data_IF_079099364655
#
_entry.id   IF_079099364655
#
_cell.length_a   1.000
_cell.length_b   1.000
_cell.length_c   1.000
_cell.angle_alpha   90.00
_cell.angle_beta   90.00
_cell.angle_gamma   90.00
#
_symmetry.space_group_name_H-M   'P 1'
#
loop_
_entity.id
_entity.type
_entity.pdbx_description
1 polymer ?
#
# COMPACT_ATOMS: atom_id res chain seq x y z
N UNK A 1 -6.49 14.22 -17.93
CA UNK A 1 -4.86 14.46 -17.21
C UNK A 1 -4.90 15.22 -16.46
N UNK A 2 -5.24 16.73 -16.20
CA UNK A 2 -5.69 17.25 -15.13
C UNK A 2 -6.22 17.18 -13.64
N UNK A 3 -7.86 16.70 -13.87
CA UNK A 3 -8.34 15.93 -12.81
C UNK A 3 -7.66 14.92 -12.37
N UNK A 4 -7.11 13.90 -13.05
CA UNK A 4 -6.63 12.61 -12.98
C UNK A 4 -5.27 12.63 -11.75
N UNK A 5 -4.41 13.87 -12.04
CA UNK A 5 -3.07 14.04 -11.52
C UNK A 5 -3.69 14.50 -9.95
N UNK A 6 -5.00 15.49 -10.07
CA UNK A 6 -5.41 16.02 -9.01
C UNK A 6 -6.31 15.61 -8.08
N UNK A 7 -6.69 14.21 -8.12
CA UNK A 7 -7.37 12.91 -7.90
C UNK A 7 -6.00 12.34 -6.98
N UNK A 8 -5.65 11.96 -8.06
CA UNK A 8 -4.48 11.29 -7.39
C UNK A 8 -3.26 11.20 -5.77
N UNK A 9 -3.14 13.05 -6.16
CA UNK A 9 -2.82 14.02 -5.23
C UNK A 9 -3.47 14.31 -4.28
N UNK A 10 -4.33 14.26 -4.49
CA UNK A 10 -5.67 14.85 -3.78
C UNK A 10 -5.65 13.16 -2.60
N UNK A 11 -5.96 12.12 -3.25
CA UNK A 11 -5.90 10.71 -2.54
C UNK A 11 -4.51 10.72 -1.64
N UNK A 12 -3.48 10.67 -2.35
CA UNK A 12 -2.06 9.78 -1.69
C UNK A 12 -1.87 11.34 -0.82
N UNK A 13 -2.00 12.62 -0.85
CA UNK A 13 -1.81 13.63 0.14
C UNK A 13 -2.91 12.84 1.21
N UNK A 14 -4.00 12.65 1.35
CA UNK A 14 -5.35 11.98 2.58
C UNK A 14 -4.15 11.09 3.12
N UNK A 15 -3.64 9.95 2.58
CA UNK A 15 -3.55 8.78 2.89
C UNK A 15 -2.06 8.95 3.69
N UNK A 16 -1.43 9.93 3.44
CA UNK A 16 0.17 10.41 3.82
C UNK A 16 0.28 11.15 4.88
N UNK A 17 -0.60 12.03 5.30
CA UNK A 17 -0.81 12.75 6.23
C UNK A 17 -0.30 14.40 5.68
N UNK A 18 -0.73 14.42 4.10
CA UNK A 18 0.37 15.43 3.68
C UNK A 18 1.76 15.29 3.34
N UNK A 19 2.11 14.39 3.24
CA UNK A 19 2.88 13.68 2.71
C UNK A 19 4.08 13.61 3.91
N UNK A 20 3.73 14.03 4.99
CA UNK A 20 4.13 13.91 6.41
C UNK A 20 4.79 12.83 6.73
N UNK A 21 3.70 11.38 6.94
CA UNK A 21 3.78 10.26 6.77
C UNK A 21 4.35 9.29 6.14
N UNK A 22 5.37 9.54 5.73
CA UNK A 22 5.96 7.88 5.10
C UNK A 22 6.01 6.91 5.38
N UNK A 23 5.13 6.12 6.70
CA UNK A 23 5.04 5.31 7.44
C UNK A 23 3.76 5.80 7.94
N UNK A 24 3.06 4.25 8.38
CA UNK A 24 1.71 4.34 9.38
C UNK A 24 1.79 5.10 10.36
N UNK A 25 1.50 6.08 11.15
CA UNK A 25 1.74 6.10 12.88
C UNK A 25 2.03 5.16 13.74
N UNK A 26 0.98 4.14 13.36
CA UNK A 26 0.87 3.13 14.53
C UNK A 26 1.84 1.89 14.24
N UNK A 27 2.52 1.92 13.68
CA UNK A 27 3.48 0.11 12.91
C UNK A 27 4.75 0.40 14.08
N UNK A 28 5.38 1.94 14.97
CA UNK A 28 6.09 1.49 15.52
C UNK A 28 6.61 1.76 16.67
N UNK A 29 5.53 2.12 18.00
CA UNK A 29 6.49 2.48 19.15
C UNK A 29 7.37 1.60 19.29
N UNK A 30 8.39 1.52 19.22
CA UNK A 30 9.73 0.59 19.39
C UNK A 30 9.84 -0.70 18.61
N UNK A 31 10.84 -0.72 17.59
CA UNK A 31 11.50 -1.48 17.20
C UNK A 31 11.68 -2.72 17.21
N UNK A 32 10.35 -3.43 18.07
CA UNK A 32 10.49 -5.23 17.68
C UNK A 32 8.83 -5.70 17.49
N UNK A 33 8.82 -6.09 16.43
CA UNK A 33 8.12 -7.06 15.74
C UNK A 33 8.88 -8.74 15.61
N UNK A 34 8.87 -9.24 16.89
CA UNK A 34 9.54 -10.74 16.64
C UNK A 34 8.69 -11.16 15.93
N UNK A 35 9.12 -12.14 15.32
CA UNK A 35 8.42 -13.43 14.71
C UNK A 35 7.97 -14.49 15.71
N UNK A 36 6.19 -14.34 16.24
CA UNK A 36 6.17 -15.90 16.72
C UNK A 36 4.74 -15.28 16.32
N UNK A 37 4.00 -16.39 15.99
CA UNK A 37 2.41 -16.26 15.27
C UNK A 37 1.76 -15.33 16.15
N UNK A 38 0.97 -14.24 15.23
CA UNK A 38 -0.46 -14.20 15.84
C UNK A 38 -0.93 -14.67 16.80
N UNK A 39 -0.79 -13.83 18.33
CA UNK A 39 -1.71 -14.46 19.27
C UNK A 39 -2.51 -14.04 18.61
N UNK A 40 -3.77 -14.74 18.78
CA UNK A 40 -5.51 -14.74 18.34
C UNK A 40 -5.98 -13.27 19.20
N UNK A 41 -4.76 -12.72 19.92
CA UNK A 41 -5.35 -11.66 20.49
C UNK A 41 -3.88 -10.42 21.01
N UNK A 42 -3.26 -10.32 19.71
CA UNK A 42 -2.14 -9.25 19.53
C UNK A 42 -3.49 -8.33 18.75
N UNK A 43 -3.26 -7.01 19.33
CA UNK A 43 -4.26 -5.55 18.63
C UNK A 43 -3.77 -5.02 17.05
N UNK A 44 -2.21 -5.77 17.15
CA UNK A 44 -1.60 -5.47 15.95
C UNK A 44 -2.01 -6.00 15.08
N UNK A 45 -2.45 -6.38 13.79
CA UNK A 45 -2.12 -6.82 12.62
C UNK A 45 -1.40 -6.72 11.72
N UNK A 46 -0.77 -8.09 11.56
CA UNK A 46 0.55 -7.69 10.18
C UNK A 46 -0.04 -7.33 9.46
N UNK A 47 -1.04 -7.41 8.77
CA UNK A 47 -1.69 -7.19 7.46
C UNK A 47 -0.55 -8.11 6.57
N UNK A 48 -0.92 -9.03 6.64
CA UNK A 48 -0.79 -10.65 6.08
C UNK A 48 -2.01 -11.17 5.92
N UNK A 49 -2.16 -11.65 5.19
CA UNK A 49 -3.76 -12.60 4.32
C UNK A 49 -2.99 -13.50 4.03
N UNK A 50 -3.77 -14.89 4.81
CA UNK A 50 -2.55 -16.21 4.65
C UNK A 50 -2.84 -16.55 3.03
N UNK A 51 -3.71 -16.20 2.72
CA UNK A 51 -3.85 -17.00 1.22
C UNK A 51 -2.41 -16.58 -0.19
N UNK A 52 -1.63 -15.26 0.70
CA UNK A 52 -0.68 -15.01 -0.38
C UNK A 52 0.24 -15.33 0.78
N UNK A 53 1.44 -15.93 0.41
CA UNK A 53 2.41 -16.20 1.08
C UNK A 53 3.64 -15.22 0.37
N UNK A 54 4.09 -14.50 1.05
CA UNK A 54 5.24 -13.75 0.87
C UNK A 54 6.54 -15.03 0.36
N UNK A 55 7.19 -14.57 -0.69
CA UNK A 55 8.64 -15.59 -0.56
C UNK A 55 9.30 -15.66 0.65
N UNK A 56 10.18 -17.08 0.30
CA UNK A 56 10.54 -17.58 1.63
C UNK A 56 11.86 -16.26 2.24
N UNK A 57 12.28 -16.19 3.29
CA UNK A 57 12.81 -15.66 3.93
C UNK A 57 12.19 -14.24 4.05
N UNK A 58 11.51 -13.47 3.60
CA UNK A 58 10.97 -12.29 3.22
C UNK A 58 9.98 -11.82 5.38
N UNK A 59 9.97 -10.59 5.28
CA UNK A 59 9.53 -9.65 6.26
C UNK A 59 8.06 -10.13 5.89
N UNK A 60 7.48 -10.31 7.24
CA UNK A 60 6.02 -10.76 7.59
C UNK A 60 5.28 -9.26 7.77
N UNK A 61 5.16 -8.29 8.14
CA UNK A 61 4.42 -6.99 8.53
C UNK A 61 4.58 -6.20 7.30
N UNK A 62 3.47 -6.19 7.01
CA UNK A 62 3.47 -5.21 5.77
C UNK A 62 1.84 -4.13 5.46
N UNK A 63 2.23 -3.03 7.03
CA UNK A 63 1.61 -1.78 7.04
C UNK A 63 1.86 -0.24 5.73
N UNK A 64 0.90 0.60 6.61
CA UNK A 64 1.14 1.05 5.37
C UNK A 64 2.00 1.77 5.47
N UNK A 65 3.03 2.09 4.02
CA UNK A 65 4.04 2.82 3.12
C UNK A 65 3.91 3.58 2.14
N UNK A 66 4.72 4.76 2.31
CA UNK A 66 5.11 5.47 0.75
C UNK A 66 3.35 6.30 0.53
N UNK A 67 3.46 6.67 -0.77
CA UNK A 67 2.66 8.02 -0.53
C UNK A 67 1.18 7.46 -0.87
N UNK A 68 0.99 6.15 -1.04
CA UNK A 68 -0.45 6.21 -0.87
C UNK A 68 -0.68 4.82 0.40
N UNK A 69 0.04 4.92 0.95
CA UNK A 69 0.18 4.17 2.39
C UNK A 69 -0.23 2.53 2.41
N UNK A 70 0.54 1.87 1.35
CA UNK A 70 0.81 0.83 0.35
C UNK A 70 0.45 -0.36 1.83
N UNK A 71 -0.21 -1.17 1.77
CA UNK A 71 -0.43 -2.26 2.76
C UNK A 71 -0.96 -3.31 2.36
N UNK A 72 -1.06 -4.45 3.00
CA UNK A 72 -1.16 -5.84 2.69
C UNK A 72 0.10 -6.58 2.15
N UNK A 73 0.50 -7.85 2.34
CA UNK A 73 1.52 -8.70 2.05
C UNK A 73 1.05 -8.79 0.22
N UNK A 74 -0.06 -9.11 -0.34
CA UNK A 74 -0.75 -9.29 -1.50
C UNK A 74 -0.30 -7.98 -2.89
N UNK A 75 -0.10 -6.48 -2.03
CA UNK A 75 0.21 -5.80 -2.55
C UNK A 75 1.73 -5.32 -2.84
N UNK A 76 1.57 -5.92 -1.73
CA UNK A 76 3.34 -5.63 -2.14
C UNK A 76 4.20 -6.56 -2.71
N UNK A 77 3.60 -7.46 -2.96
CA UNK A 77 4.60 -8.97 -4.00
C UNK A 77 4.17 -8.20 -5.51
N UNK A 78 2.69 -7.64 -5.83
CA UNK A 78 2.74 -7.38 -6.83
C UNK A 78 3.62 -6.07 -7.62
N UNK A 79 3.11 -5.24 -6.41
CA UNK A 79 4.01 -3.65 -6.53
C UNK A 79 5.41 -4.08 -6.73
N UNK A 80 6.10 -4.79 -5.67
CA UNK A 80 7.50 -5.42 -5.93
C UNK A 80 8.13 -5.63 -7.34
N UNK A 81 6.98 -7.00 -8.16
CA UNK A 81 6.89 -7.10 -9.34
C UNK A 81 6.88 -6.45 -10.20
N UNK A 82 5.93 -5.53 -10.19
CA UNK A 82 5.81 -3.86 -11.01
C UNK A 82 6.59 -3.52 -11.28
N UNK A 83 7.49 -2.89 -10.63
CA UNK A 83 8.22 -2.02 -10.12
C UNK A 83 9.55 -2.51 -10.34
N UNK A 84 9.97 -3.95 -10.49
CA UNK A 84 11.23 -4.19 -9.57
C UNK A 84 11.29 -5.78 -11.08
N UNK A 85 10.27 -6.37 -10.86
CA UNK A 85 10.33 -7.56 -11.62
C UNK A 85 10.65 -9.09 -11.22
N UNK A 86 10.80 -8.63 -9.69
CA UNK A 86 11.59 -9.84 -8.73
C UNK A 86 10.01 -9.20 -7.57
N UNK A 87 9.43 -10.28 -6.79
CA UNK A 87 8.22 -10.23 -6.13
C UNK A 87 8.76 -10.07 -4.80
N UNK A 88 9.95 -10.47 -4.61
CA UNK A 88 10.68 -10.51 -3.22
C UNK A 88 11.28 -8.84 -2.55
N UNK A 89 11.70 -8.08 -3.66
CA UNK A 89 12.68 -6.98 -3.53
C UNK A 89 11.64 -5.99 -2.25
N UNK A 90 10.73 -6.01 -2.37
CA UNK A 90 9.49 -5.22 -1.41
C UNK A 90 9.40 -5.93 -0.25
N UNK A 91 9.27 -7.28 -0.15
CA UNK A 91 9.35 -8.31 0.94
C UNK A 91 9.99 -8.80 1.71
N UNK A 92 11.50 -8.44 0.79
CA UNK A 92 12.56 -8.71 1.81
C UNK A 92 13.06 -7.22 2.29
N UNK A 93 12.79 -6.16 1.80
CA UNK A 93 12.84 -4.83 2.49
C UNK A 93 11.56 -3.91 2.43
N UNK A 94 10.80 -3.84 3.40
CA UNK A 94 9.18 -2.87 2.75
C UNK A 94 9.74 -1.45 3.28
N UNK A 95 11.28 -1.46 3.94
CA UNK A 95 11.13 -0.12 3.89
C UNK A 95 11.40 0.63 2.88
N UNK A 96 11.70 -0.50 2.03
CA UNK A 96 11.99 0.38 0.59
C UNK A 96 10.85 1.74 0.05
N UNK A 97 9.63 1.22 0.56
CA UNK A 97 8.65 1.72 -0.20
C UNK A 97 8.41 3.37 0.79
N UNK A 98 9.06 2.90 1.68
CA UNK A 98 9.00 4.74 2.99
C UNK A 98 10.65 5.42 2.76
N UNK A 99 11.50 4.86 2.27
CA UNK A 99 12.45 5.58 2.46
C UNK A 99 12.91 5.69 0.81
N UNK A 100 12.66 4.86 -0.39
CA UNK A 100 13.28 5.43 -1.24
C UNK A 100 12.10 6.35 -2.19
N UNK A 101 11.98 7.52 -2.21
CA UNK A 101 11.82 8.30 -3.29
C UNK A 101 11.06 7.55 -4.52
N UNK A 102 11.75 6.76 -5.40
CA UNK A 102 11.07 5.95 -6.35
C UNK A 102 10.43 5.12 -6.13
N UNK A 103 10.00 4.19 -4.97
CA UNK A 103 9.49 3.49 -4.82
C UNK A 103 7.87 3.83 -3.90
N UNK A 104 8.39 4.64 -3.16
CA UNK A 104 7.36 5.21 -2.35
C UNK A 104 6.08 6.16 -3.14
N UNK A 105 6.50 6.81 -4.18
CA UNK A 105 5.95 6.83 -4.99
C UNK A 105 5.06 6.05 -6.55
N UNK A 106 6.38 5.48 -6.61
CA UNK A 106 6.00 4.26 -7.69
C UNK A 106 4.88 3.10 -7.21
N UNK A 107 5.32 2.69 -6.02
CA UNK A 107 4.12 2.24 -5.51
C UNK A 107 2.49 2.89 -5.10
N UNK A 108 2.40 3.87 -5.45
CA UNK A 108 1.30 4.88 -5.33
C UNK A 108 0.74 4.77 -6.59
N UNK A 109 1.88 5.03 -7.90
CA UNK A 109 1.08 5.07 -9.69
C UNK A 109 0.78 3.49 -9.65
N UNK A 110 1.82 2.81 -9.20
CA UNK A 110 1.39 1.50 -9.35
C UNK A 110 -0.56 1.00 -9.09
N UNK A 111 -0.38 1.41 -7.82
CA UNK A 111 -1.88 0.64 -6.92
C UNK A 111 -3.00 1.69 -8.03
N UNK A 112 -2.63 3.02 -8.36
CA UNK A 112 -3.46 3.72 -8.43
C UNK A 112 -4.12 3.41 -10.33
N UNK A 113 -2.78 3.00 -11.06
CA UNK A 113 -2.56 2.41 -12.70
C UNK A 113 -3.70 1.04 -12.49
N UNK A 114 -3.47 -0.07 -11.84
CA UNK A 114 -3.32 -1.48 -11.98
C UNK A 114 -3.78 -2.39 -10.58
N UNK A 115 -4.41 -1.45 -9.51
CA UNK A 115 -4.88 -2.22 -8.42
C UNK A 115 -6.54 -2.21 -8.24
N UNK A 116 -7.05 -3.51 -8.53
CA UNK A 116 -8.45 -3.47 -9.43
C UNK A 116 -9.34 -3.77 -8.14
N UNK A 117 -10.63 -3.22 -7.77
CA UNK A 117 -11.14 -3.41 -6.77
C UNK A 117 -12.67 -3.56 -7.68
N UNK A 118 -13.63 -4.56 -7.91
CA UNK A 118 -14.78 -4.39 -8.15
C UNK A 118 -14.58 -4.43 -9.99
N UNK A 119 -13.44 -4.91 -10.40
CA UNK A 119 -13.04 -4.90 -11.68
C UNK A 119 -12.95 -3.53 -12.25
N UNK A 120 -12.34 -2.69 -11.44
CA UNK A 120 -12.11 -1.00 -11.98
C UNK A 120 -10.65 -0.19 -11.32
N UNK A 121 -9.92 0.75 -11.79
CA UNK A 121 -8.76 1.17 -10.86
C UNK A 121 -8.97 2.15 -10.85
N UNK A 122 -8.52 3.21 -9.77
CA UNK A 122 -8.31 4.10 -9.63
C UNK A 122 -8.39 5.60 -11.18
N UNK A 123 -7.30 4.50 -11.73
CA UNK A 123 -7.24 5.18 -13.37
C UNK A 123 -8.14 5.38 -14.36
N UNK A 124 -8.96 4.24 -14.23
CA UNK A 124 -10.64 4.07 -14.93
C UNK A 124 -11.67 5.47 -14.20
N UNK A 125 -11.78 5.08 -12.41
CA UNK A 125 -12.55 5.95 -12.43
C UNK A 125 -12.47 7.65 -12.03
N UNK A 126 -10.92 7.81 -12.03
CA UNK A 126 -10.66 9.43 -12.35
C UNK A 126 -10.84 9.57 -13.33
N UNK A 127 -10.84 8.55 -15.15
CA UNK A 127 -10.98 9.16 -16.43
C UNK A 127 -12.23 9.22 -16.22
N UNK A 128 -13.53 8.49 -15.67
CA UNK A 128 -15.01 9.04 -15.76
C UNK A 128 -15.05 10.22 -14.98
N UNK A 129 -14.29 10.75 -14.16
CA UNK A 129 -14.17 11.82 -13.20
C UNK A 129 -15.00 11.70 -11.58
N UNK A 130 -14.96 10.53 -11.53
CA UNK A 130 -15.32 9.76 -10.35
C UNK A 130 -14.52 9.90 -9.29
N UNK A 131 -13.88 11.02 -8.30
CA UNK A 131 -13.33 10.77 -7.18
C UNK A 131 -13.74 9.86 -6.16
N UNK A 132 -15.20 9.88 -6.04
CA UNK A 132 -15.45 8.82 -4.97
C UNK A 132 -15.66 7.30 -5.54
N UNK A 133 -15.28 6.80 -6.85
CA UNK A 133 -14.62 5.95 -7.41
C UNK A 133 -13.57 5.65 -7.01
N UNK A 134 -12.69 6.57 -6.87
CA UNK A 134 -11.25 6.31 -6.71
C UNK A 134 -11.33 5.86 -5.12
N UNK A 135 -11.69 6.60 -4.06
CA UNK A 135 -11.76 6.68 -2.68
C UNK A 135 -12.14 5.10 -2.54
N UNK A 136 -13.03 4.70 -3.32
CA UNK A 136 -13.70 3.30 -2.48
C UNK A 136 -12.94 2.28 -3.22
N UNK A 137 -11.88 2.43 -4.30
CA UNK A 137 -10.87 1.60 -4.33
C UNK A 137 -9.95 1.48 -3.98
N UNK A 138 -9.38 2.47 -3.91
CA UNK A 138 -8.11 2.89 -2.16
C UNK A 138 -8.83 1.97 -0.37
N UNK A 139 -9.96 2.59 -0.18
CA UNK A 139 -10.73 2.00 1.50
C UNK A 139 -11.49 2.41 1.51
N UNK A 140 -12.86 1.56 0.38
CA UNK A 140 -14.22 1.67 0.44
C UNK A 140 -14.41 0.87 1.67
N UNK A 141 -14.11 -0.42 1.78
CA UNK A 141 -13.96 -1.54 2.52
C UNK A 141 -14.45 -0.62 3.71
N UNK A 142 -13.59 0.28 4.04
CA UNK A 142 -13.94 1.17 5.77
C UNK A 142 -14.39 2.78 5.78
N UNK A 143 -15.00 2.68 4.35
CA UNK A 143 -14.98 4.61 4.20
C UNK A 143 -15.87 4.76 3.57
N UNK A 144 -16.70 3.69 2.66
CA UNK A 144 -17.97 3.83 1.96
C UNK A 144 -19.20 2.90 2.58
#
# INVERSE_FOLDING_TARGET
MRKELAAFLGNTAHESDDFEAGREYLACGDRKCSVSMVDQNSPYNSYCQPSFEPPEGSSKVFYGRGAIQLSWNYNYIRASYALTGKAETFCDDPEQVAENPLYAWGTGMYFWMESEKEGTTCHKEALKGDFGGTLNTINGGLEC
#
